data_IF_074274048447
#
_entry.id   IF_074274048447
#
_cell.length_a   1.000
_cell.length_b   1.000
_cell.length_c   1.000
_cell.angle_alpha   90.00
_cell.angle_beta   90.00
_cell.angle_gamma   90.00
#
_symmetry.space_group_name_H-M   'P 1'
#
loop_
_entity.id
_entity.type
_entity.pdbx_description
1 polymer ?
#
# COMPACT_ATOMS: atom_id res chain seq x y z
N UNK A 1 24.00 15.82 -15.63
CA UNK A 1 22.67 16.19 -15.76
C UNK A 1 21.75 14.89 -15.52
N UNK A 2 21.94 13.66 -16.54
CA UNK A 2 20.77 12.57 -16.66
C UNK A 2 20.40 11.90 -15.22
N UNK A 3 21.41 11.72 -14.35
CA UNK A 3 21.29 11.20 -13.08
C UNK A 3 20.66 11.79 -11.70
N UNK A 4 20.52 12.94 -11.80
CA UNK A 4 19.80 14.21 -10.78
C UNK A 4 18.41 14.40 -11.36
N UNK A 5 18.00 14.44 -12.80
CA UNK A 5 16.63 14.59 -13.29
C UNK A 5 16.01 13.08 -12.39
N UNK A 6 17.05 11.59 -13.00
CA UNK A 6 16.26 10.22 -12.69
C UNK A 6 16.22 10.02 -10.69
N UNK A 7 16.97 10.58 -10.78
CA UNK A 7 16.46 10.71 -8.65
C UNK A 7 15.49 11.64 -8.23
N UNK A 8 15.14 12.74 -8.61
CA UNK A 8 13.87 13.37 -8.39
C UNK A 8 12.94 12.66 -8.99
N UNK A 9 13.27 12.24 -9.89
CA UNK A 9 11.82 11.44 -10.51
C UNK A 9 11.40 9.97 -9.90
N UNK A 10 12.34 9.33 -9.51
CA UNK A 10 12.49 8.24 -8.20
C UNK A 10 11.50 8.59 -7.40
N UNK A 11 12.15 10.00 -6.81
CA UNK A 11 11.41 10.31 -4.90
C UNK A 11 10.35 10.80 -5.31
N UNK A 12 9.42 11.83 -6.63
CA UNK A 12 8.30 11.37 -6.50
C UNK A 12 7.29 10.77 -6.57
N UNK A 13 8.13 9.33 -7.52
CA UNK A 13 7.04 8.43 -7.76
C UNK A 13 7.20 7.31 -6.28
N UNK A 14 8.20 7.44 -5.52
CA UNK A 14 8.28 6.63 -4.38
C UNK A 14 7.15 7.55 -3.20
N UNK A 15 7.12 8.97 -3.31
CA UNK A 15 6.35 9.83 -2.36
C UNK A 15 4.58 9.65 -2.60
N UNK A 16 4.49 9.40 -4.14
CA UNK A 16 3.17 9.51 -4.54
C UNK A 16 2.38 7.81 -4.10
N UNK A 17 3.12 6.43 -4.25
CA UNK A 17 3.39 5.33 -4.23
C UNK A 17 3.17 5.08 -2.60
N UNK A 18 3.82 5.66 -2.03
CA UNK A 18 3.63 5.86 -0.52
C UNK A 18 2.43 6.58 0.19
N UNK A 19 2.36 7.33 -0.34
CA UNK A 19 0.92 8.24 0.25
C UNK A 19 -0.03 7.78 -0.28
N UNK A 20 -0.04 7.07 -1.54
CA UNK A 20 -1.45 6.42 -1.90
C UNK A 20 -1.52 4.80 -1.07
N UNK A 21 -0.16 4.41 -1.03
CA UNK A 21 -0.63 3.17 -0.11
C UNK A 21 -0.69 3.22 1.08
N UNK A 22 -0.39 4.58 2.05
CA UNK A 22 -0.87 4.79 3.49
C UNK A 22 -2.30 5.34 3.81
N UNK A 23 -2.72 6.15 2.51
CA UNK A 23 -4.11 6.44 2.64
C UNK A 23 -5.22 5.66 2.47
N UNK A 24 -4.70 4.41 1.30
CA UNK A 24 -5.60 3.25 1.52
C UNK A 24 -5.42 2.08 2.10
N UNK A 25 -4.52 1.94 2.85
CA UNK A 25 -4.32 1.61 4.15
C UNK A 25 -5.28 2.05 5.51
N UNK A 26 -5.29 3.40 5.35
CA UNK A 26 -5.80 4.29 5.96
C UNK A 26 -7.59 4.22 6.37
N UNK A 27 -7.68 3.91 4.82
CA UNK A 27 -9.22 3.59 4.72
C UNK A 27 -9.87 2.11 4.35
N UNK A 28 -9.12 1.35 4.44
CA UNK A 28 -9.15 -0.39 5.35
C UNK A 28 -8.95 -0.33 6.03
N UNK A 29 -8.36 0.01 7.29
CA UNK A 29 -8.82 -0.05 8.76
C UNK A 29 -7.33 -0.95 9.22
N UNK A 30 -6.35 -1.02 7.94
CA UNK A 30 -5.35 -1.96 7.69
C UNK A 30 -4.31 -1.37 8.89
N UNK A 31 -4.17 0.00 9.00
CA UNK A 31 -3.48 0.50 10.02
C UNK A 31 -1.94 1.37 9.15
N UNK A 32 -0.88 1.89 10.04
CA UNK A 32 0.01 1.97 9.09
C UNK A 32 1.08 1.29 9.26
N UNK A 33 1.65 0.68 7.78
CA UNK A 33 2.68 0.21 7.14
C UNK A 33 4.03 0.47 6.89
N UNK A 34 5.02 0.04 7.72
CA UNK A 34 6.29 0.41 7.40
C UNK A 34 6.64 0.49 6.04
N UNK A 35 6.51 -0.35 5.10
CA UNK A 35 7.19 -0.26 3.66
C UNK A 35 6.64 0.70 3.45
N UNK A 36 5.21 1.37 2.96
CA UNK A 36 5.10 3.01 2.48
C UNK A 36 5.48 4.27 3.16
N UNK A 37 5.35 4.15 4.46
CA UNK A 37 6.97 4.98 5.42
C UNK A 37 7.80 5.07 4.79
N UNK A 38 8.23 3.76 4.88
CA UNK A 38 10.25 3.67 3.82
C UNK A 38 10.16 4.41 2.59
N UNK A 39 8.72 4.03 2.04
CA UNK A 39 8.94 4.93 0.37
C UNK A 39 9.07 6.74 0.68
N UNK A 40 8.33 6.99 1.71
CA UNK A 40 8.28 8.16 2.30
C UNK A 40 9.30 9.07 2.72
N UNK A 41 9.98 8.45 3.73
CA UNK A 41 11.62 8.83 4.15
C UNK A 41 12.70 8.90 3.02
N UNK A 42 12.58 7.89 2.18
CA UNK A 42 13.53 7.69 1.31
C UNK A 42 13.38 8.75 0.21
N UNK A 43 11.98 9.03 -0.14
CA UNK A 43 11.62 9.92 -1.23
C UNK A 43 12.23 11.22 -0.87
N UNK A 44 11.62 11.82 0.51
CA UNK A 44 12.66 13.20 1.14
C UNK A 44 14.35 12.78 1.08
N UNK A 45 14.57 11.99 1.45
CA UNK A 45 16.45 12.16 1.64
C UNK A 45 16.63 11.87 0.23
N UNK A 46 16.58 11.47 -0.38
CA UNK A 46 16.69 11.58 -2.67
C UNK A 46 15.82 13.38 -3.03
N UNK A 47 14.84 13.52 -2.24
CA UNK A 47 14.88 14.90 -3.07
C UNK A 47 15.94 15.68 -2.07
N UNK A 48 16.16 15.47 -1.05
CA UNK A 48 17.05 16.59 -0.42
C UNK A 48 18.67 16.84 -0.47
N UNK A 49 19.00 15.23 -1.07
CA UNK A 49 20.37 14.70 -1.94
C UNK A 49 21.03 16.12 -1.87
N UNK A 50 20.55 16.83 -3.35
CA UNK A 50 21.44 17.85 -4.03
C UNK A 50 21.37 19.32 -3.20
N UNK A 51 20.61 19.12 -1.94
CA UNK A 51 20.81 20.44 -1.28
C UNK A 51 21.92 20.25 0.03
N UNK A 52 22.07 19.07 0.18
CA UNK A 52 23.58 18.25 0.85
C UNK A 52 24.64 18.39 -0.10
N UNK A 53 24.63 18.63 -1.31
CA UNK A 53 25.67 18.13 -2.20
C UNK A 53 26.47 16.65 -1.77
N UNK A 54 25.02 15.70 -2.03
CA UNK A 54 25.77 14.24 -1.92
C UNK A 54 25.00 13.83 -3.06
N UNK A 55 26.56 12.46 -3.51
CA UNK A 55 26.45 12.18 -4.69
C UNK A 55 25.55 10.82 -4.01
N UNK A 56 24.54 10.85 -5.09
CA UNK A 56 23.57 9.38 -4.73
C UNK A 56 24.49 8.26 -5.54
N UNK A 57 24.78 7.36 -4.55
CA UNK A 57 25.07 6.01 -5.08
C UNK A 57 23.79 5.07 -5.86
N UNK A 58 24.42 4.87 -6.78
CA UNK A 58 23.53 4.01 -7.84
C UNK A 58 22.92 2.59 -6.75
N UNK A 59 23.72 2.26 -6.51
CA UNK A 59 22.72 1.06 -5.32
C UNK A 59 21.78 1.95 -4.56
N UNK A 60 21.69 3.30 -4.54
CA UNK A 60 20.30 3.73 -3.52
C UNK A 60 19.01 3.56 -4.73
N UNK A 61 19.43 4.38 -5.49
CA UNK A 61 18.59 3.68 -7.04
C UNK A 61 17.64 2.76 -7.51
N UNK A 62 19.12 1.62 -6.96
CA UNK A 62 18.86 0.32 -7.17
C UNK A 62 17.63 -0.15 -5.75
N UNK A 63 18.30 -0.21 -4.57
CA UNK A 63 18.04 0.23 -3.39
C UNK A 63 16.37 0.38 -3.61
N UNK A 64 15.81 1.55 -3.79
CA UNK A 64 14.52 2.21 -4.07
C UNK A 64 13.53 1.62 -4.87
N UNK A 65 14.30 0.96 -6.01
CA UNK A 65 13.42 -0.07 -6.87
C UNK A 65 12.79 -1.41 -6.37
N UNK A 66 13.95 -0.97 -5.40
CA UNK A 66 13.68 -2.92 -4.85
C UNK A 66 12.52 -2.74 -3.53
N UNK A 67 13.03 -1.75 -3.10
CA UNK A 67 11.85 -1.80 -1.93
C UNK A 67 10.53 -0.79 -2.57
N UNK A 68 10.41 0.00 -3.79
CA UNK A 68 8.74 0.00 -4.29
C UNK A 68 7.67 -1.37 -4.70
N UNK A 69 9.14 -2.04 -5.42
CA UNK A 69 8.80 -3.61 -5.46
C UNK A 69 8.12 -4.44 -4.63
N UNK A 70 8.88 -4.54 -3.30
CA UNK A 70 8.71 -5.40 -2.48
C UNK A 70 7.64 -5.07 -1.28
N UNK A 71 7.48 -3.64 -1.32
CA UNK A 71 6.44 -2.99 -0.56
C UNK A 71 4.73 -2.88 -1.50
N UNK A 72 5.02 -2.76 -2.73
CA UNK A 72 3.78 -2.66 -3.44
C UNK A 72 3.46 -4.44 -3.52
N UNK A 73 4.64 -5.38 -3.35
CA UNK A 73 4.08 -6.75 -3.23
C UNK A 73 3.01 -6.99 -2.28
N UNK A 74 3.51 -6.68 -1.50
CA UNK A 74 3.39 -6.46 0.11
C UNK A 74 1.64 -6.45 0.56
N UNK A 75 1.88 -4.97 -0.27
CA UNK A 75 0.13 -4.06 -0.10
C UNK A 75 -0.11 -4.95 -1.36
N UNK A 76 -0.37 -5.18 -2.09
CA UNK A 76 -1.40 -6.17 -3.15
C UNK A 76 -1.76 -7.12 -2.28
N UNK A 77 -1.09 -8.05 -1.29
CA UNK A 77 -1.03 -9.14 -0.82
C UNK A 77 -2.23 -8.81 0.71
N UNK A 78 -1.94 -7.90 0.90
CA UNK A 78 -2.62 -7.12 2.18
C UNK A 78 -4.12 -6.90 1.71
N UNK A 79 -3.95 -6.18 0.52
CA UNK A 79 -5.68 -6.50 -0.17
C UNK A 79 -6.06 -6.99 -0.78
N UNK A 80 -5.82 -8.10 -1.09
CA UNK A 80 -6.26 -9.55 -1.30
C UNK A 80 -6.83 -9.90 -0.04
N UNK A 81 -5.89 -10.04 0.89
CA UNK A 81 -6.73 -10.72 2.54
C UNK A 81 -7.88 -9.70 3.00
N UNK A 82 -7.80 -8.53 3.00
CA UNK A 82 -8.74 -7.75 3.28
C UNK A 82 -10.13 -8.43 2.45
N UNK A 83 -9.68 -8.45 1.32
CA UNK A 83 -11.14 -8.64 -0.01
C UNK A 83 -11.65 -10.15 0.20
N UNK A 84 -10.38 -10.96 0.78
CA UNK A 84 -11.39 -12.00 1.00
C UNK A 84 -12.18 -12.62 2.16
N UNK A 85 -11.35 -11.77 2.96
CA UNK A 85 -12.28 -11.91 4.63
C UNK A 85 -13.59 -11.11 4.28
N UNK A 86 -13.56 -10.00 3.56
CA UNK A 86 -15.18 -9.34 3.21
C UNK A 86 -15.96 -10.31 2.29
N UNK A 87 -15.55 -11.23 1.48
CA UNK A 87 -16.45 -12.13 0.64
C UNK A 87 -17.09 -12.81 1.59
N UNK A 88 -15.75 -13.58 2.86
CA UNK A 88 -16.20 -14.56 3.49
C UNK A 88 -17.09 -13.83 4.42
N UNK A 89 -17.64 -12.70 5.04
CA UNK A 89 -18.01 -12.22 5.91
C UNK A 89 -20.10 -11.94 4.79
N UNK A 90 -19.44 -11.81 3.72
CA UNK A 90 -21.16 -11.31 2.61
C UNK A 90 -21.62 -12.56 2.93
N UNK A 91 -20.57 -13.75 3.09
CA UNK A 91 -21.53 -15.43 2.29
C UNK A 91 -22.00 -15.52 3.60
N UNK A 92 -21.40 -15.44 4.48
CA UNK A 92 -22.15 -15.98 5.90
C UNK A 92 -23.25 -14.96 6.47
N UNK A 93 -23.32 -13.62 5.95
CA UNK A 93 -24.43 -12.85 6.49
C UNK A 93 -25.50 -13.03 5.24
N UNK A 94 -25.02 -13.42 3.85
CA UNK A 94 -26.04 -13.83 2.90
C UNK A 94 -26.80 -15.36 3.12
N UNK A 95 -26.01 -16.49 3.73
CA UNK A 95 -26.16 -17.40 4.23
C UNK A 95 -27.40 -16.95 5.70
N UNK A 96 -27.10 -16.25 6.53
CA UNK A 96 -27.88 -16.14 7.53
C UNK A 96 -29.20 -15.49 7.26
N UNK A 97 -29.19 -14.60 6.32
CA UNK A 97 -30.54 -13.93 5.90
C UNK A 97 -31.44 -14.78 5.06
N UNK A 98 -31.06 -15.91 4.00
CA UNK A 98 -31.73 -16.66 3.52
C UNK A 98 -31.97 -17.76 4.53
N UNK A 99 -31.51 -18.12 5.96
CA UNK A 99 -32.10 -18.82 6.97
C UNK A 99 -33.73 -18.26 7.51
N UNK A 100 -32.76 -16.86 7.28
CA UNK A 100 -34.21 -16.15 8.41
C UNK A 100 -35.68 -16.02 7.23
N UNK A 101 -34.75 -16.01 6.21
CA UNK A 101 -36.74 -15.88 5.00
C UNK A 101 -36.50 -16.94 4.77
N UNK A 102 -36.19 -18.46 4.60
CA UNK A 102 -36.91 -19.55 4.23
C UNK A 102 -37.08 -20.28 5.89
N UNK A 103 -37.23 -19.78 6.82
CA UNK A 103 -37.64 -19.78 8.05
C UNK A 103 -39.53 -20.27 8.05
N UNK A 104 -40.19 -21.09 7.79
CA UNK A 104 -41.25 -21.08 7.79
C UNK A 104 -42.21 -20.23 8.93
N UNK A 105 -43.22 -19.51 8.51
CA UNK A 105 -44.07 -18.61 9.46
C UNK A 105 -44.96 -19.71 10.33
N UNK A 106 -44.75 -20.60 11.17
CA UNK A 106 -45.11 -21.81 11.44
C UNK A 106 -45.50 -21.34 13.04
N UNK A 107 -45.33 -20.02 13.39
CA UNK A 107 -45.36 -20.14 15.04
C UNK A 107 -46.71 -19.08 14.83
N UNK A 108 -47.67 -18.67 13.98
CA UNK A 108 -48.96 -18.12 14.55
C UNK A 108 -50.14 -19.13 13.94
#
# INVERSE_FOLDING_TARGET
MGATLLAYLLAVVLAVSGALKLRSAARLGIGLLPGPLLEMIVAVAVAASPLMAWDLPIWLLVGAIVLLVASSTHHALLLRDVRKRRRASESVRLEAHVRYLSRPDSEH
#
